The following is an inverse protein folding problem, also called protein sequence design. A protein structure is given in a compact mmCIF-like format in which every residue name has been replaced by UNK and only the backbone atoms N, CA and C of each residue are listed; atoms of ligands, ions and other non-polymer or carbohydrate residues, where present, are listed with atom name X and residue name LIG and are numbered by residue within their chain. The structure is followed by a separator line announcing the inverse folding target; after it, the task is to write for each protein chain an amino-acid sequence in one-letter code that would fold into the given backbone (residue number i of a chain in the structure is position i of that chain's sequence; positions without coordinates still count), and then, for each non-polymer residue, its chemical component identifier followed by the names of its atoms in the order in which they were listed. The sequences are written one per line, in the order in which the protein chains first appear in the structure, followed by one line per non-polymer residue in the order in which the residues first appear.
data_IF_446865849819
#
_entry.id   IF_446865849819
#
_cell.length_a   1.000
_cell.length_b   1.000
_cell.length_c   1.000
_cell.angle_alpha   90.00
_cell.angle_beta   90.00
_cell.angle_gamma   90.00
#
_symmetry.space_group_name_H-M   'P 1'
#
loop_
_entity.id
_entity.type
_entity.pdbx_description
1 polymer ?
#
# COMPACT_ATOMS: atom_id res chain seq x y z
N UNK A 1 -15.96 14.49 -11.39
CA UNK A 1 -15.54 12.77 -11.87
C UNK A 1 -15.12 12.29 -10.81
N UNK A 2 -15.80 11.76 -10.16
CA UNK A 2 -15.39 10.23 -8.90
C UNK A 2 -14.89 8.86 -9.87
N UNK A 3 -13.25 9.42 -9.56
CA UNK A 3 -12.58 7.89 -9.76
C UNK A 3 -12.86 7.32 -8.81
N UNK A 4 -13.59 5.64 -9.13
CA UNK A 4 -14.11 4.84 -8.38
C UNK A 4 -12.70 4.13 -7.29
N UNK A 5 -12.70 4.47 -6.19
CA UNK A 5 -12.29 3.79 -5.47
C UNK A 5 -11.10 2.69 -5.66
N UNK A 6 -12.54 1.49 -6.29
CA UNK A 6 -11.90 0.47 -6.74
C UNK A 6 -10.84 1.13 -8.16
N UNK A 7 -11.13 1.34 -9.17
CA UNK A 7 -10.18 1.63 -10.27
C UNK A 7 -8.59 1.99 -9.92
N UNK A 8 -8.67 2.60 -9.05
CA UNK A 8 -6.77 2.88 -8.28
C UNK A 8 -6.34 1.59 -7.56
N UNK A 9 -7.35 0.68 -6.86
CA UNK A 9 -6.79 -0.50 -6.32
C UNK A 9 -6.26 -1.39 -7.39
N UNK A 10 -6.94 -1.59 -8.49
CA UNK A 10 -7.09 -2.55 -9.76
C UNK A 10 -5.74 -2.22 -10.73
N UNK A 11 -5.41 -0.67 -10.52
CA UNK A 11 -4.00 -0.29 -11.56
C UNK A 11 -3.02 -0.60 -10.66
N UNK A 12 -3.08 -0.26 -9.33
CA UNK A 12 -1.81 -0.42 -8.01
C UNK A 12 -1.43 -2.13 -8.58
N UNK A 13 -2.37 -3.26 -8.22
CA UNK A 13 -1.93 -4.48 -8.16
C UNK A 13 -1.18 -4.69 -9.47
N UNK A 14 -2.09 -4.59 -10.66
CA UNK A 14 -1.33 -4.52 -11.80
C UNK A 14 0.27 -4.16 -12.36
N UNK A 15 0.39 -2.90 -11.87
CA UNK A 15 2.02 -2.17 -11.76
C UNK A 15 2.45 -3.02 -10.52
N UNK A 16 2.19 -3.70 -9.71
CA UNK A 16 2.97 -4.72 -8.99
C UNK A 16 2.82 -5.80 -9.54
N UNK A 17 1.95 -6.34 -10.27
CA UNK A 17 2.51 -7.82 -10.83
C UNK A 17 3.79 -7.27 -12.16
N UNK A 18 3.51 -6.12 -13.09
CA UNK A 18 4.32 -5.83 -13.62
C UNK A 18 5.68 -5.55 -13.53
N UNK A 19 5.76 -5.18 -12.41
CA UNK A 19 7.37 -4.49 -11.60
C UNK A 19 7.58 -6.33 -11.21
N UNK A 20 7.09 -7.04 -10.95
CA UNK A 20 7.61 -8.46 -10.32
C UNK A 20 8.23 -9.23 -11.27
N UNK A 21 7.48 -8.94 -12.50
CA UNK A 21 7.60 -9.60 -13.90
C UNK A 21 9.18 -9.51 -14.20
N UNK A 22 9.07 -7.97 -14.12
CA UNK A 22 10.33 -7.08 -14.67
C UNK A 22 11.66 -7.27 -13.61
N UNK A 23 11.25 -7.73 -12.66
CA UNK A 23 12.34 -7.91 -11.50
C UNK A 23 12.73 -9.15 -11.97
N UNK A 24 11.72 -10.13 -11.69
CA UNK A 24 11.87 -11.64 -11.94
C UNK A 24 12.96 -11.67 -13.03
N UNK A 25 12.96 -11.43 -14.40
CA UNK A 25 13.54 -11.46 -15.41
C UNK A 25 15.20 -10.58 -15.45
N UNK A 26 14.95 -9.35 -14.55
CA UNK A 26 16.56 -9.14 -13.88
C UNK A 26 16.91 -10.12 -13.02
N UNK A 27 16.57 -10.44 -12.50
CA UNK A 27 17.15 -11.06 -11.22
C UNK A 27 17.70 -12.24 -12.02
N UNK A 28 17.04 -13.06 -13.22
CA UNK A 28 17.83 -14.33 -14.01
C UNK A 28 19.21 -13.93 -14.57
N UNK A 29 19.00 -12.63 -14.62
CA UNK A 29 20.32 -12.32 -16.16
C UNK A 29 21.44 -11.62 -14.79
N UNK A 30 21.10 -11.13 -13.74
CA UNK A 30 21.60 -10.61 -12.67
C UNK A 30 23.15 -11.51 -12.03
N UNK A 31 24.49 -10.96 -11.93
CA UNK A 31 25.62 -11.01 -11.28
C UNK A 31 24.97 -11.40 -9.19
N UNK A 32 25.97 -11.71 -8.62
CA UNK A 32 25.34 -12.30 -7.17
C UNK A 32 25.39 -10.95 -6.71
N UNK A 33 25.76 -10.02 -6.84
CA UNK A 33 25.63 -9.09 -5.80
C UNK A 33 24.83 -8.31 -6.27
N UNK A 34 24.40 -7.97 -7.76
CA UNK A 34 23.08 -7.39 -8.39
C UNK A 34 21.76 -8.19 -7.70
N UNK A 35 21.53 -9.38 -7.94
CA UNK A 35 20.76 -10.47 -6.95
C UNK A 35 20.26 -9.55 -5.73
N UNK A 36 21.02 -10.02 -4.70
CA UNK A 36 21.22 -9.50 -3.36
C UNK A 36 19.99 -8.10 -3.39
N UNK A 37 20.73 -6.83 -3.75
CA UNK A 37 20.34 -5.87 -4.10
C UNK A 37 18.59 -5.71 -4.83
N UNK A 38 18.67 -6.67 -5.96
CA UNK A 38 17.51 -6.32 -6.47
C UNK A 38 16.55 -7.42 -5.53
N UNK A 39 16.88 -8.57 -4.71
CA UNK A 39 15.77 -8.67 -3.92
C UNK A 39 15.77 -8.07 -2.46
N UNK A 40 16.80 -7.03 -1.91
CA UNK A 40 15.90 -5.98 -0.90
C UNK A 40 15.27 -4.63 -1.95
N UNK A 41 15.53 -4.89 -2.95
CA UNK A 41 14.44 -3.88 -3.23
C UNK A 41 12.78 -4.25 -3.59
N UNK A 42 12.96 -5.90 -4.03
CA UNK A 42 11.76 -6.25 -4.20
C UNK A 42 10.63 -6.22 -2.53
N UNK A 43 12.04 -6.78 -1.60
CA UNK A 43 11.24 -6.51 -0.71
C UNK A 43 10.62 -5.55 -0.28
N UNK A 44 11.35 -4.00 0.17
CA UNK A 44 11.14 -2.69 0.19
C UNK A 44 9.82 -2.44 -0.37
N UNK A 45 9.84 -2.77 -1.97
CA UNK A 45 8.68 -2.01 -2.44
C UNK A 45 7.83 -2.68 -2.26
N UNK A 46 7.38 -4.27 -1.98
CA UNK A 46 6.03 -4.81 -1.83
C UNK A 46 5.58 -4.35 -0.61
N UNK A 47 6.80 -4.11 0.93
CA UNK A 47 6.12 -3.60 2.04
C UNK A 47 5.57 -2.66 1.91
N UNK A 48 6.05 -1.56 1.18
CA UNK A 48 5.35 -0.24 0.89
C UNK A 48 3.89 -0.11 0.22
N UNK A 49 4.17 -1.19 -0.43
CA UNK A 49 2.89 -1.18 -1.41
C UNK A 49 2.06 -1.82 -0.88
N UNK A 50 2.24 -3.18 -0.09
CA UNK A 50 1.34 -3.55 1.20
C UNK A 50 0.86 -2.62 1.95
N UNK A 51 1.82 -1.63 2.77
CA UNK A 51 1.29 -0.16 3.89
C UNK A 51 -0.18 0.28 2.83
N UNK A 52 0.63 1.23 2.13
CA UNK A 52 -0.47 1.95 0.99
C UNK A 52 -1.90 1.34 0.68
N UNK A 53 -2.00 -0.31 0.51
CA UNK A 53 -3.34 -1.28 0.21
C UNK A 53 -3.46 -1.77 1.76
N UNK A 54 -3.52 -1.38 2.58
CA UNK A 54 -3.70 -1.58 4.39
C UNK A 54 -4.32 -0.68 4.60
N UNK A 55 -3.98 1.00 3.81
CA UNK A 55 -4.16 1.92 4.82
C UNK A 55 -5.38 2.51 3.69
N UNK A 56 -5.61 1.84 2.51
CA UNK A 56 -6.79 2.05 1.87
C UNK A 56 -7.80 1.62 2.25
N UNK A 57 -7.65 0.13 2.50
CA UNK A 57 -8.80 -0.50 2.95
C UNK A 57 -9.68 -0.86 4.24
N UNK A 58 -8.37 -0.17 5.13
CA UNK A 58 -8.76 0.53 6.31
C UNK A 58 -9.50 1.51 6.33
N UNK A 59 -9.58 2.44 5.56
CA UNK A 59 -10.49 4.01 4.93
C UNK A 59 -11.70 3.25 4.51
N UNK A 60 -11.53 2.59 3.33
CA UNK A 60 -12.77 2.45 2.75
C UNK A 60 -13.33 1.42 4.00
N UNK A 61 -13.25 0.28 5.21
CA UNK A 61 -14.10 -0.29 5.78
C UNK A 61 -14.50 0.93 6.75
N UNK A 62 -14.20 1.87 6.74
CA UNK A 62 -14.23 2.95 7.81
C UNK A 62 -15.80 3.93 7.47
N UNK A 63 -15.19 3.91 6.16
CA UNK A 63 -16.46 4.31 5.56
C UNK A 63 -17.35 3.70 5.33
N UNK A 64 -17.68 2.10 5.33
CA UNK A 64 -18.60 1.31 5.39
C UNK A 64 -18.99 0.86 6.70
N UNK A 65 -18.67 2.14 8.18
CA UNK A 65 -19.50 2.16 9.06
C UNK A 65 -18.85 0.69 9.58
N UNK A 66 -17.40 0.06 9.67
CA UNK A 66 -17.09 -0.86 10.51
C UNK A 66 -16.86 -0.50 11.52
N UNK A 67 -16.84 -1.42 12.81
CA UNK A 67 -16.22 -0.61 14.10
C UNK A 67 -14.77 -1.36 13.93
N UNK A 68 -13.64 -0.38 14.92
CA UNK A 68 -12.49 0.29 14.95
C UNK A 68 -12.13 -1.33 15.30
N UNK A 69 -12.65 -2.04 15.90
CA UNK A 69 -12.12 -3.27 17.19
C UNK A 69 -11.89 -4.65 15.77
N UNK A 70 -12.74 -4.00 14.80
CA UNK A 70 -12.91 -5.24 13.60
C UNK A 70 -12.05 -4.98 12.38
N UNK A 71 -11.65 -3.69 12.07
CA UNK A 71 -10.83 -3.29 11.12
C UNK A 71 -9.89 -3.99 11.63
N UNK A 72 -9.10 -3.26 13.03
CA UNK A 72 -7.99 -4.21 13.37
C UNK A 72 -7.26 -5.39 13.25
N UNK A 73 -8.46 -6.46 13.34
CA UNK A 73 -8.53 -7.78 13.57
C UNK A 73 -8.37 -8.38 12.20
N UNK A 74 -8.98 -7.59 11.34
CA UNK A 74 -8.90 -8.13 9.84
C UNK A 74 -7.88 -7.54 9.14
N UNK A 75 -6.89 -6.47 9.32
CA UNK A 75 -6.16 -5.80 8.66
C UNK A 75 -4.74 -6.25 9.87
N UNK A 76 -5.13 -7.09 10.62
CA UNK A 76 -3.35 -7.85 11.30
C UNK A 76 -2.89 -6.30 11.81
N UNK A 77 -3.50 -5.77 12.49
CA UNK A 77 -2.74 -4.27 13.15
C UNK A 77 -3.50 -3.97 14.05
N UNK A 78 -2.76 -3.02 15.07
CA UNK A 78 -3.28 -2.63 16.69
C UNK A 78 -4.41 -1.71 16.22
N UNK A 79 -5.49 -1.42 17.17
CA UNK A 79 -6.63 -0.37 17.50
C UNK A 79 -6.08 0.87 17.22
N UNK A 80 -4.49 0.97 17.82
CA UNK A 80 -3.63 2.36 17.27
C UNK A 80 -3.48 2.81 16.40
N UNK A 81 -3.30 1.77 15.45
CA UNK A 81 -2.54 2.28 14.21
C UNK A 81 -3.40 2.19 13.49
N UNK A 82 -4.58 1.62 13.18
CA UNK A 82 -6.13 2.13 12.87
C UNK A 82 -6.66 3.55 13.05
N UNK A 83 -6.26 4.17 14.18
CA UNK A 83 -6.72 5.57 14.39
C UNK A 83 -5.35 6.54 13.76
N UNK A 84 -4.13 6.08 14.03
CA UNK A 84 -3.38 7.27 13.18
C UNK A 84 -3.54 6.68 12.02
N UNK A 85 -4.03 5.43 11.14
CA UNK A 85 -4.00 5.70 9.50
C UNK A 85 -4.82 6.73 9.02
N UNK A 86 -6.36 6.35 9.98
CA UNK A 86 -7.31 7.23 9.39
C UNK A 86 -7.40 8.97 9.92
N UNK A 87 -6.47 9.72 10.80
CA UNK A 87 -6.07 10.72 11.33
C UNK A 87 -5.02 11.36 9.99
N UNK A 88 -4.23 10.09 9.68
CA UNK A 88 -3.10 10.73 8.90
C UNK A 88 -3.94 11.13 7.15
N UNK A 89 -5.15 10.44 6.91
CA UNK A 89 -5.95 10.52 6.06
C UNK A 89 -7.01 11.57 5.97
N UNK A 90 -7.64 12.01 7.31
CA UNK A 90 -8.58 12.98 7.26
C UNK A 90 -7.90 14.29 7.64
N UNK A 91 -6.37 14.49 7.76
CA UNK A 91 -6.42 16.19 7.64
C UNK A 91 -5.92 16.43 6.38
N UNK A 92 -6.88 17.32 5.95
CA UNK A 92 -6.31 18.48 4.88
C UNK A 92 -4.68 18.49 4.57
N UNK A 93 -4.92 18.35 3.42
CA UNK A 93 -3.26 18.82 3.63
C UNK A 93 -2.92 20.44 3.63
N UNK A 94 -2.19 20.80 4.66
CA UNK A 94 -2.11 21.85 5.35
C UNK A 94 -1.32 23.01 4.25
N UNK A 95 -2.49 24.23 3.45
CA UNK A 95 -2.00 24.68 2.30
C UNK A 95 -0.73 25.27 2.33
N UNK A 96 0.16 25.01 1.91
CA UNK A 96 1.32 26.09 1.50
C UNK A 96 0.46 26.84 0.61
N UNK A 97 -0.48 27.83 0.78
CA UNK A 97 -0.60 29.10 -0.25
C UNK A 97 0.87 30.43 -0.69
N UNK A 98 1.15 30.69 -1.51
CA UNK A 98 2.35 30.94 -1.25
C UNK A 98 2.49 32.47 -0.70
#
# INVERSE_FOLDING_TARGET
MSGSPVAGWQQSVHDICAGVTRLHHRLQQAGAEDRLRLLDELQHTLARLHAEARDQAITAARAEGLPLRRIATAAGCSHEQVRHILQRRTLPAAGNEP
#
